data_IF_755153022328
#
_entry.id   IF_755153022328
#
_cell.length_a   1.000
_cell.length_b   1.000
_cell.length_c   1.000
_cell.angle_alpha   90.00
_cell.angle_beta   90.00
_cell.angle_gamma   90.00
#
_symmetry.space_group_name_H-M   'P 1'
#
loop_
_entity.id
_entity.type
_entity.pdbx_description
1 polymer ?
#
# COMPACT_ATOMS: atom_id res chain seq x y z
N UNK A 1 -0.55 -1.70 17.18
CA UNK A 1 0.13 -0.92 16.09
C UNK A 1 2.01 -1.37 16.89
N UNK A 2 2.56 -2.03 17.01
CA UNK A 2 3.99 -2.36 17.17
C UNK A 2 4.93 -1.47 16.30
N UNK A 3 4.45 -2.17 14.68
CA UNK A 3 5.73 -2.26 13.78
C UNK A 3 5.29 -0.28 13.28
N UNK A 4 4.19 0.53 13.53
CA UNK A 4 3.69 1.64 13.12
C UNK A 4 4.53 2.94 14.42
N UNK A 5 4.41 2.27 15.44
CA UNK A 5 5.60 2.57 16.32
C UNK A 5 6.87 2.57 16.49
N UNK A 6 7.45 1.71 15.91
CA UNK A 6 9.26 1.38 15.33
C UNK A 6 9.18 2.54 14.30
N UNK A 7 8.64 2.10 13.45
CA UNK A 7 8.60 3.32 12.18
C UNK A 7 8.71 5.08 12.72
N UNK A 8 7.88 5.20 14.11
CA UNK A 8 7.92 6.59 14.47
C UNK A 8 9.37 6.88 14.98
N UNK A 9 10.08 5.65 15.71
CA UNK A 9 10.77 6.03 16.70
C UNK A 9 12.35 5.85 15.84
N UNK A 10 12.28 5.17 14.44
CA UNK A 10 13.12 6.26 13.09
C UNK A 10 13.85 4.41 13.02
N UNK A 11 12.90 3.38 13.82
CA UNK A 11 13.78 1.57 13.72
C UNK A 11 13.30 0.79 12.46
N UNK A 12 13.45 1.47 10.82
CA UNK A 12 13.36 1.19 9.90
C UNK A 12 13.35 -0.22 9.51
N UNK A 13 14.29 -0.80 10.34
CA UNK A 13 15.08 -2.50 10.10
C UNK A 13 13.95 -3.08 10.72
N UNK A 14 13.66 -2.76 12.14
CA UNK A 14 12.85 -3.75 13.04
C UNK A 14 11.10 -3.78 12.68
N UNK A 15 10.86 -2.50 11.79
CA UNK A 15 9.98 -2.06 11.15
C UNK A 15 9.36 -3.11 9.74
N UNK A 16 10.56 -3.03 9.42
CA UNK A 16 10.75 -4.21 8.02
C UNK A 16 9.81 -5.46 8.73
N UNK A 17 11.08 -5.81 9.57
CA UNK A 17 11.18 -7.31 10.05
C UNK A 17 9.42 -7.60 10.80
N UNK A 18 8.81 -6.52 11.40
CA UNK A 18 7.64 -6.90 11.86
C UNK A 18 6.81 -6.78 10.87
N UNK A 19 7.10 -5.80 9.53
CA UNK A 19 5.67 -6.11 8.79
C UNK A 19 6.37 -7.40 8.12
N UNK A 20 7.41 -7.73 7.68
CA UNK A 20 7.40 -9.14 6.70
C UNK A 20 6.92 -10.46 8.07
N UNK A 21 7.21 -10.13 9.13
CA UNK A 21 6.19 -11.50 10.44
C UNK A 21 4.57 -11.57 10.19
N UNK A 22 4.49 -10.05 10.04
CA UNK A 22 3.16 -10.18 10.28
C UNK A 22 2.24 -10.41 8.40
N UNK A 23 2.81 -10.26 7.78
CA UNK A 23 2.70 -10.81 6.39
C UNK A 23 2.61 -12.46 6.12
N UNK A 24 3.70 -12.82 6.94
CA UNK A 24 3.57 -14.55 7.14
C UNK A 24 2.80 -15.21 7.70
N UNK A 25 2.45 -14.28 9.00
CA UNK A 25 1.87 -15.08 9.81
C UNK A 25 0.29 -14.50 9.50
N UNK A 26 -0.37 -13.38 8.79
CA UNK A 26 -1.58 -13.28 8.23
C UNK A 26 -1.66 -12.45 6.89
N UNK A 27 -1.33 -13.32 5.71
CA UNK A 27 -0.80 -12.73 4.04
C UNK A 27 -2.52 -12.03 3.55
N UNK A 28 -3.45 -12.38 4.02
CA UNK A 28 -5.01 -11.47 3.75
C UNK A 28 -5.15 -10.50 4.63
N UNK A 29 -3.72 -9.80 5.21
CA UNK A 29 -3.97 -8.43 6.31
C UNK A 29 -3.72 -7.49 5.25
N UNK A 30 -4.74 -6.80 5.19
CA UNK A 30 -4.69 -5.96 3.85
C UNK A 30 -3.87 -4.83 4.69
N UNK A 31 -4.00 -4.32 6.11
CA UNK A 31 -3.34 -3.22 6.60
C UNK A 31 -1.89 -3.22 6.85
N UNK A 32 -1.25 -4.87 7.00
CA UNK A 32 -0.25 -4.56 6.98
C UNK A 32 0.62 -4.46 5.71
N UNK A 33 0.02 -5.25 4.67
CA UNK A 33 0.57 -4.51 3.37
C UNK A 33 0.82 -3.52 2.87
N UNK A 34 -0.31 -2.88 2.93
CA UNK A 34 -0.39 -1.03 3.54
C UNK A 34 0.74 -0.41 3.89
N UNK A 35 0.49 -0.69 5.46
CA UNK A 35 1.59 0.23 6.43
C UNK A 35 3.08 -0.42 5.81
N UNK A 36 3.42 -1.31 5.31
CA UNK A 36 4.33 -1.76 4.84
C UNK A 36 5.34 -1.00 3.33
N UNK A 37 3.96 -0.70 2.54
CA UNK A 37 4.32 -0.14 1.42
C UNK A 37 4.43 1.60 1.77
N UNK A 38 3.84 2.11 2.46
CA UNK A 38 3.71 3.30 3.54
C UNK A 38 4.97 3.85 4.11
N UNK A 39 6.02 2.81 4.68
CA UNK A 39 6.68 2.57 5.12
C UNK A 39 8.10 2.98 4.00
N UNK A 40 8.28 1.75 2.73
CA UNK A 40 9.06 2.00 1.76
C UNK A 40 8.69 3.60 0.85
N UNK A 41 7.49 4.19 0.68
CA UNK A 41 7.14 4.98 -0.12
C UNK A 41 8.21 6.36 0.89
N UNK A 42 8.34 5.96 2.09
CA UNK A 42 9.03 7.45 2.79
C UNK A 42 10.34 7.00 2.91
N UNK A 43 11.12 5.42 2.99
CA UNK A 43 11.74 5.55 2.73
C UNK A 43 12.88 5.90 0.99
N UNK A 44 12.07 6.03 0.28
CA UNK A 44 11.95 6.42 -1.32
C UNK A 44 11.78 5.24 -1.78
N UNK A 45 12.20 3.78 -1.36
CA UNK A 45 12.20 2.86 -2.62
C UNK A 45 10.96 2.54 -2.66
N UNK A 46 10.38 3.14 -4.08
CA UNK A 46 9.03 3.24 -4.40
C UNK A 46 8.87 1.68 -5.39
N UNK A 47 10.16 1.30 -6.00
CA UNK A 47 9.90 0.28 -6.70
C UNK A 47 9.10 -1.09 -5.72
N UNK A 48 9.69 -0.70 -4.76
CA UNK A 48 9.61 -2.11 -3.48
C UNK A 48 8.18 -1.89 -3.01
N UNK A 49 7.83 -0.87 -3.03
CA UNK A 49 6.26 -0.46 -2.64
C UNK A 49 5.32 -0.62 -3.83
N UNK A 50 5.74 -0.57 -4.94
CA UNK A 50 4.79 -1.34 -5.75
C UNK A 50 5.00 -2.85 -5.80
N UNK A 51 5.72 -3.48 -5.92
CA UNK A 51 5.64 -4.90 -5.82
C UNK A 51 5.13 -5.91 -4.23
N UNK A 52 5.35 -4.89 -3.20
CA UNK A 52 4.70 -5.39 -2.06
C UNK A 52 3.00 -5.06 -2.35
N UNK A 53 2.68 -3.75 -2.92
CA UNK A 53 1.12 -3.05 -2.91
C UNK A 53 0.84 -5.05 -4.19
N UNK A 54 1.43 -4.58 -5.33
CA UNK A 54 1.25 -5.73 -6.18
C UNK A 54 0.37 -7.03 -5.33
N UNK A 55 2.02 -7.67 -4.46
CA UNK A 55 1.71 -8.85 -3.94
C UNK A 55 0.37 -8.53 -2.97
N UNK A 56 0.37 -8.04 -2.55
CA UNK A 56 -1.42 -7.59 -1.24
C UNK A 56 -2.87 -7.70 -2.03
N UNK A 57 -2.67 -6.99 -3.56
CA UNK A 57 -3.36 -7.01 -4.53
C UNK A 57 -3.99 -8.83 -4.47
N UNK A 58 -2.98 -9.38 -4.77
CA UNK A 58 -3.15 -11.07 -4.89
C UNK A 58 -3.40 -11.70 -3.65
N UNK A 59 -3.05 -11.79 -2.91
CA UNK A 59 -3.22 -11.93 -1.56
C UNK A 59 -4.47 -11.89 -0.86
N UNK A 60 -4.88 -10.72 -0.74
CA UNK A 60 -6.01 -10.29 -0.13
C UNK A 60 -7.33 -9.55 -1.34
N UNK A 61 -7.42 -10.07 -2.52
CA UNK A 61 -8.44 -9.78 -3.05
C UNK A 61 -7.84 -7.98 -3.57
N UNK A 62 -9.04 -7.71 -4.39
CA UNK A 62 -9.15 -6.30 -4.65
C UNK A 62 -9.77 -5.67 -3.60
N UNK A 63 -8.79 -4.58 -3.01
CA UNK A 63 -9.36 -3.55 -2.05
C UNK A 63 -8.77 -2.17 -2.36
N UNK A 64 -10.30 -1.61 -2.08
CA UNK A 64 -9.97 0.30 -2.68
C UNK A 64 -8.53 0.44 -2.23
N UNK A 65 -8.30 0.37 -0.82
CA UNK A 65 -7.33 0.86 -0.09
C UNK A 65 -5.67 0.53 -0.72
N UNK A 66 -5.85 -0.37 -1.32
CA UNK A 66 -4.18 -0.61 -2.06
C UNK A 66 -3.95 -0.51 -3.56
N UNK A 67 -5.57 -0.08 -3.95
CA UNK A 67 -6.11 0.99 -4.97
C UNK A 67 -5.10 2.44 -5.24
N UNK A 68 -5.68 2.69 -4.13
CA UNK A 68 -5.55 4.30 -3.90
C UNK A 68 -4.46 4.75 -3.82
N UNK A 69 -3.41 3.75 -2.86
CA UNK A 69 -1.81 3.97 -2.28
C UNK A 69 -1.09 3.27 -3.94
N UNK A 70 -1.52 2.43 -4.59
CA UNK A 70 -1.18 2.24 -5.79
C UNK A 70 -0.99 3.35 -6.76
N UNK A 71 -1.94 3.97 -6.81
CA UNK A 71 -2.64 5.39 -7.76
C UNK A 71 -1.76 6.49 -7.34
N UNK A 72 -1.93 7.07 -5.89
CA UNK A 72 -1.05 7.74 -5.52
C UNK A 72 0.35 7.62 -5.58
N UNK A 73 1.19 6.85 -5.26
CA UNK A 73 2.63 6.19 -5.71
C UNK A 73 2.56 6.94 -7.53
N UNK A 74 1.61 5.56 -8.18
CA UNK A 74 2.09 6.43 -9.87
C UNK A 74 1.79 7.91 -9.99
N UNK A 75 0.95 8.64 -9.02
CA UNK A 75 1.13 9.96 -9.21
C UNK A 75 2.28 10.92 -9.16
N UNK A 76 2.73 10.25 -8.08
CA UNK A 76 3.97 10.53 -7.19
C UNK A 76 5.62 10.50 -8.31
N UNK A 77 4.86 9.55 -8.87
CA UNK A 77 5.83 9.47 -9.96
C UNK A 77 6.01 9.44 -11.41
N UNK A 78 4.71 10.55 -11.65
CA UNK A 78 4.64 11.39 -13.20
C UNK A 78 4.41 10.26 -14.01
N UNK A 79 3.66 9.52 -13.60
CA UNK A 79 2.73 8.28 -14.32
C UNK A 79 1.29 8.27 -14.36
N UNK A 80 0.94 9.68 -14.80
CA UNK A 80 -0.25 10.50 -14.91
C UNK A 80 -1.78 9.17 -15.55
N UNK A 81 -1.03 8.81 -16.33
CA UNK A 81 -1.95 7.60 -16.95
C UNK A 81 -1.96 5.90 -16.34
N UNK A 82 -1.11 5.95 -15.74
CA UNK A 82 -1.49 4.69 -14.99
C UNK A 82 -2.33 4.90 -13.24
N UNK A 83 -1.78 6.09 -13.26
CA UNK A 83 -2.77 6.52 -11.58
C UNK A 83 -4.40 6.68 -12.17
N UNK A 84 -4.80 7.37 -13.01
CA UNK A 84 -5.66 7.40 -13.41
C UNK A 84 -6.53 6.06 -13.52
N UNK A 85 -5.99 4.94 -14.07
CA UNK A 85 -5.97 3.70 -14.13
C UNK A 85 -6.44 3.28 -13.40
N UNK A 86 -5.66 2.98 -12.21
CA UNK A 86 -5.75 2.70 -10.27
C UNK A 86 -6.74 3.12 -9.62
N UNK A 87 -7.49 4.21 -10.43
CA UNK A 87 -8.32 5.19 -9.68
C UNK A 87 -9.23 4.80 -10.17
N UNK A 88 -9.51 4.70 -11.25
CA UNK A 88 -11.04 4.14 -11.76
C UNK A 88 -11.04 2.39 -11.53
N UNK A 89 -10.02 1.92 -10.90
CA UNK A 89 -10.47 0.42 -10.75
C UNK A 89 -11.00 0.44 -8.81
N UNK A 90 -10.31 1.48 -8.24
CA UNK A 90 -10.71 1.55 -6.99
C UNK A 90 -12.03 1.96 -7.10
N UNK A 91 -12.58 3.16 -7.83
CA UNK A 91 -13.90 3.37 -8.05
C UNK A 91 -15.03 2.03 -8.39
N UNK A 92 -14.59 1.12 -9.17
CA UNK A 92 -15.44 -0.09 -9.31
C UNK A 92 -15.44 -0.99 -8.31
N UNK A 93 -14.53 -1.31 -7.77
CA UNK A 93 -14.21 -1.66 -6.32
C UNK A 93 -15.82 -1.14 -4.86
N UNK A 94 -15.68 0.11 -5.31
CA UNK A 94 -16.21 0.69 -4.11
C UNK A 94 -17.44 2.08 -4.55
N UNK A 95 -17.98 1.57 -5.16
CA UNK A 95 -19.14 2.47 -5.68
C UNK A 95 -19.67 3.48 -5.00
N UNK A 96 -19.77 3.19 -3.30
CA UNK A 96 -20.06 4.22 -2.60
C UNK A 96 -19.25 5.03 -1.85
N UNK A 97 -17.93 4.95 -2.43
CA UNK A 97 -17.10 5.80 -1.30
C UNK A 97 -16.65 7.09 -2.32
N UNK A 98 -17.18 8.29 -1.59
CA UNK A 98 -16.81 9.67 -1.75
C UNK A 98 -15.59 10.00 -2.44
N UNK A 99 -14.47 9.20 -2.07
CA UNK A 99 -13.11 9.52 -2.33
C UNK A 99 -12.87 8.92 -3.87
N UNK A 100 -14.06 9.04 -4.25
CA UNK A 100 -13.54 8.28 -5.71
C UNK A 100 -13.62 8.98 -6.89
N UNK A 101 -14.71 10.65 -6.43
CA UNK A 101 -14.72 11.43 -7.12
C UNK A 101 -14.23 13.42 -6.88
N UNK A 102 -13.35 13.02 -5.52
CA UNK A 102 -12.47 14.27 -4.86
C UNK A 102 -11.00 13.92 -5.89
#
# INVERSE_FOLDING_TARGET
>A
CWAVLEQKVGNIRRARELFDAATVADEKHVAAWHGWAILEIEQGNIKKARNLLGKGLKCCGANEYIYQTLALLEARGNRTDQARYFFRQATICNPKSCASWL
#
